data_IF_197155887702
#
_entry.id   IF_197155887702
#
_cell.length_a   1.000
_cell.length_b   1.000
_cell.length_c   1.000
_cell.angle_alpha   90.00
_cell.angle_beta   90.00
_cell.angle_gamma   90.00
#
_symmetry.space_group_name_H-M   'P 1'
#
loop_
_entity.id
_entity.type
_entity.pdbx_description
1 polymer ?
#
# COMPACT_ATOMS: atom_id res chain seq x y z
N UNK A 1 -47.25 13.41 -15.15
CA UNK A 1 -45.77 12.76 -15.08
C UNK A 1 -46.17 12.19 -13.25
N UNK A 2 -45.60 11.48 -13.21
CA UNK A 2 -46.13 10.92 -11.73
C UNK A 2 -45.00 11.91 -10.42
N UNK A 3 -45.85 12.16 -9.42
CA UNK A 3 -45.18 12.73 -8.65
C UNK A 3 -43.59 11.91 -7.93
N UNK A 4 -42.62 12.71 -7.99
CA UNK A 4 -41.38 12.37 -7.56
C UNK A 4 -40.74 13.04 -5.92
N UNK A 5 -40.77 11.75 -5.55
CA UNK A 5 -40.70 11.72 -4.01
C UNK A 5 -39.35 11.80 -3.70
N UNK A 6 -38.70 12.97 -3.10
CA UNK A 6 -37.73 13.39 -2.67
C UNK A 6 -36.85 12.71 -1.40
N UNK A 7 -37.87 12.75 -0.60
CA UNK A 7 -37.69 11.92 0.47
C UNK A 7 -37.03 10.28 0.51
N UNK A 8 -38.21 9.55 -0.36
CA UNK A 8 -37.90 8.28 -0.64
C UNK A 8 -36.39 7.56 -1.35
N UNK A 9 -36.05 8.82 -2.17
CA UNK A 9 -34.75 8.54 -3.15
C UNK A 9 -33.51 9.19 -1.73
N UNK A 10 -33.45 10.06 -0.55
CA UNK A 10 -33.00 9.75 -0.18
C UNK A 10 -32.68 9.24 1.41
N UNK A 11 -33.72 8.14 1.40
CA UNK A 11 -33.77 6.96 2.12
C UNK A 11 -32.67 5.95 1.48
N UNK A 12 -32.74 5.77 0.24
CA UNK A 12 -32.30 4.42 -0.59
C UNK A 12 -30.65 5.13 -1.02
N UNK A 13 -30.46 6.10 -1.05
CA UNK A 13 -29.22 6.75 -1.13
C UNK A 13 -28.77 6.69 0.40
N UNK A 14 -29.17 6.51 1.43
CA UNK A 14 -29.05 6.46 3.10
C UNK A 14 -28.40 4.62 2.80
N UNK A 15 -29.43 3.99 2.42
CA UNK A 15 -29.21 2.30 2.58
C UNK A 15 -27.85 1.67 1.68
N UNK A 16 -27.61 2.47 0.74
CA UNK A 16 -26.68 2.45 -0.47
C UNK A 16 -25.14 2.68 0.28
N UNK A 17 -25.01 3.75 1.48
CA UNK A 17 -23.90 3.99 1.86
C UNK A 17 -23.44 2.77 2.92
N UNK A 18 -24.18 1.44 3.10
CA UNK A 18 -23.84 0.76 4.12
C UNK A 18 -23.24 -0.83 3.21
N UNK A 19 -21.81 -0.84 2.51
CA UNK A 19 -21.86 -1.73 2.31
C UNK A 19 -19.90 -1.40 2.07
N UNK A 20 -19.42 -2.13 2.52
CA UNK A 20 -17.64 -2.51 2.79
C UNK A 20 -17.75 -2.76 1.37
N UNK A 21 -16.98 -2.26 0.79
CA UNK A 21 -16.04 -2.71 -0.66
C UNK A 21 -16.40 -2.16 -1.78
N UNK A 22 -17.07 -0.76 -1.91
CA UNK A 22 -17.02 -0.36 -3.32
C UNK A 22 -16.76 0.97 -3.15
N UNK A 23 -16.22 1.73 -4.32
CA UNK A 23 -15.47 2.89 -4.46
C UNK A 23 -17.13 4.24 -4.32
N UNK A 24 -17.36 4.95 -3.22
CA UNK A 24 -18.25 5.69 -3.19
C UNK A 24 -18.16 6.44 -4.14
N UNK A 25 -18.65 6.48 -5.40
CA UNK A 25 -19.53 7.01 -6.38
C UNK A 25 -20.76 8.13 -5.72
N UNK A 26 -20.23 9.38 -4.84
CA UNK A 26 -20.94 9.85 -4.64
C UNK A 26 -22.33 10.52 -5.62
N UNK A 27 -23.41 10.37 -5.62
CA UNK A 27 -24.65 11.05 -6.19
C UNK A 27 -24.87 11.95 -5.25
N UNK A 28 -24.08 13.63 -5.05
CA UNK A 28 -24.14 14.48 -4.58
C UNK A 28 -25.57 14.83 -5.41
N UNK A 29 -26.47 15.77 -4.83
CA UNK A 29 -27.57 16.82 -5.80
C UNK A 29 -26.17 17.87 -6.64
N UNK A 30 -26.33 17.61 -7.84
CA UNK A 30 -25.68 18.92 -8.08
C UNK A 30 -25.45 20.04 -8.15
N UNK A 31 -26.43 20.98 -6.96
CA UNK A 31 -26.43 22.00 -6.04
C UNK A 31 -25.32 22.60 -5.47
N UNK A 32 -24.61 21.24 -4.92
CA UNK A 32 -23.39 21.08 -3.88
C UNK A 32 -22.25 21.03 -4.06
N UNK A 33 -21.70 20.70 -5.28
CA UNK A 33 -20.58 20.31 -5.91
C UNK A 33 -19.99 22.08 -6.38
N UNK A 34 -18.79 22.09 -5.93
CA UNK A 34 -18.20 23.28 -6.41
C UNK A 34 -16.64 22.89 -7.26
N UNK A 35 -15.93 23.85 -8.08
CA UNK A 35 -14.62 23.68 -8.46
C UNK A 35 -13.73 24.58 -7.58
N UNK A 36 -12.69 23.81 -6.93
CA UNK A 36 -11.91 24.95 -6.54
C UNK A 36 -10.63 24.88 -7.23
N UNK A 37 -9.84 25.92 -7.30
CA UNK A 37 -8.75 25.63 -8.07
C UNK A 37 -7.29 26.08 -7.52
N UNK A 38 -6.22 26.32 -7.17
CA UNK A 38 -4.76 26.70 -6.84
C UNK A 38 -5.12 28.49 -6.95
N UNK A 39 -5.13 28.19 -5.34
CA UNK A 39 -4.81 30.15 -4.89
C UNK A 39 -3.88 30.67 -5.83
N UNK A 40 -3.89 31.23 -6.80
CA UNK A 40 -3.02 32.58 -6.97
C UNK A 40 -1.90 32.99 -6.13
N UNK A 41 -0.36 32.96 -6.55
CA UNK A 41 0.80 33.17 -5.79
C UNK A 41 0.81 32.86 -5.00
N UNK A 42 0.60 31.32 -4.83
CA UNK A 42 1.17 30.02 -3.86
C UNK A 42 2.19 29.38 -5.16
N UNK A 43 2.74 29.54 -6.13
CA UNK A 43 3.34 28.20 -6.99
C UNK A 43 4.28 28.51 -6.74
N UNK A 44 5.41 28.72 -5.52
CA UNK A 44 5.91 28.22 -4.81
C UNK A 44 5.54 27.12 -3.85
N UNK A 45 4.69 27.27 -2.95
CA UNK A 45 4.09 25.94 -2.34
C UNK A 45 3.67 25.13 -3.13
N UNK A 46 3.02 24.93 -4.18
CA UNK A 46 2.59 24.47 -4.84
C UNK A 46 4.06 23.33 -5.30
N UNK A 47 5.04 24.03 -5.64
CA UNK A 47 6.42 23.45 -6.25
C UNK A 47 6.92 22.73 -4.94
N UNK A 48 6.94 23.05 -4.17
CA UNK A 48 7.15 22.41 -2.96
C UNK A 48 6.83 21.68 -2.31
N UNK A 49 5.05 21.50 -2.12
CA UNK A 49 4.37 20.23 -2.12
C UNK A 49 4.88 18.87 -2.77
N UNK A 50 4.55 19.40 -4.03
CA UNK A 50 5.23 17.84 -5.01
C UNK A 50 6.72 17.54 -4.75
N UNK A 51 7.52 17.63 -3.57
CA UNK A 51 8.24 17.68 -3.50
C UNK A 51 7.91 16.52 -2.42
N UNK A 52 6.68 16.30 -1.71
CA UNK A 52 6.35 15.62 -0.38
C UNK A 52 6.14 14.52 -1.00
N UNK A 53 5.63 13.22 -0.15
CA UNK A 53 5.26 11.96 -0.23
C UNK A 53 4.00 11.43 0.25
N UNK A 54 3.40 10.42 -0.39
CA UNK A 54 1.97 9.99 0.07
C UNK A 54 2.14 8.56 0.11
N UNK A 55 1.12 7.82 0.43
CA UNK A 55 0.86 6.47 0.22
C UNK A 55 -0.28 5.68 -0.90
N UNK A 56 -0.21 5.05 -0.98
CA UNK A 56 -1.41 3.99 -1.56
C UNK A 56 -1.89 2.52 -1.30
N UNK A 57 -2.97 2.60 -0.26
CA UNK A 57 -2.80 0.98 0.37
C UNK A 57 -3.92 0.84 -0.35
N UNK A 58 -4.21 -0.52 -0.82
CA UNK A 58 -4.82 -1.52 -1.31
C UNK A 58 -5.10 -0.57 -3.11
N UNK A 59 -4.56 0.13 -3.52
CA UNK A 59 -5.16 0.61 -4.68
C UNK A 59 -5.03 -0.52 -5.76
N UNK A 60 -4.02 -1.62 -5.47
CA UNK A 60 -4.57 -2.60 -6.71
C UNK A 60 -3.63 -3.89 -6.08
N UNK A 61 -4.48 -4.99 -5.99
CA UNK A 61 -4.45 -5.96 -5.52
C UNK A 61 -2.56 -6.93 -5.26
N UNK A 62 -2.09 -7.32 -4.38
CA UNK A 62 -1.02 -7.34 -3.72
C UNK A 62 -0.68 -8.24 -4.86
N UNK A 63 0.49 -8.57 -5.29
CA UNK A 63 1.36 -9.23 -5.81
C UNK A 63 2.93 -9.91 -5.61
N UNK A 64 2.94 -11.10 -5.55
CA UNK A 64 4.38 -11.36 -5.31
C UNK A 64 5.80 -10.84 -6.07
N UNK A 65 6.32 -10.44 -5.62
CA UNK A 65 7.90 -9.78 -5.82
C UNK A 65 8.20 -10.33 -7.98
N UNK A 66 8.06 -11.97 -7.56
CA UNK A 66 8.65 -12.65 -8.56
C UNK A 66 7.36 -12.30 -9.45
N UNK A 67 6.17 -12.44 -9.79
CA UNK A 67 5.27 -11.98 -10.79
C UNK A 67 5.18 -10.32 -11.04
N UNK A 68 5.38 -9.24 -9.57
CA UNK A 68 5.94 -7.98 -10.78
C UNK A 68 7.18 -8.24 -11.37
N UNK A 69 8.15 -8.09 -11.04
CA UNK A 69 9.60 -8.20 -11.62
C UNK A 69 9.44 -8.94 -13.17
N UNK A 70 8.67 -10.03 -13.27
CA UNK A 70 8.40 -10.76 -14.64
C UNK A 70 7.18 -9.59 -15.20
N UNK A 71 6.07 -8.92 -14.91
CA UNK A 71 5.31 -7.95 -15.33
C UNK A 71 6.61 -7.30 -15.52
N UNK A 72 7.36 -6.27 -15.06
CA UNK A 72 8.07 -4.85 -15.17
C UNK A 72 9.11 -5.49 -16.57
N UNK A 73 9.72 -6.44 -16.74
CA UNK A 73 10.72 -6.55 -17.57
C UNK A 73 9.63 -7.47 -18.95
N UNK A 74 8.39 -7.94 -18.98
CA UNK A 74 7.45 -7.78 -20.19
C UNK A 74 7.16 -6.53 -20.93
N UNK A 75 6.65 -5.12 -19.60
CA UNK A 75 6.45 -4.08 -19.81
C UNK A 75 7.13 -3.72 -20.52
N UNK A 76 8.63 -3.59 -20.36
CA UNK A 76 9.67 -2.62 -20.71
C UNK A 76 9.90 -3.22 -22.30
N UNK A 77 9.87 -4.54 -22.42
CA UNK A 77 10.05 -5.15 -23.79
C UNK A 77 9.01 -4.26 -24.80
N UNK A 78 7.68 -4.72 -24.24
CA UNK A 78 6.51 -4.46 -24.98
C UNK A 78 6.33 -2.97 -25.68
N UNK A 79 6.97 -2.36 -24.07
CA UNK A 79 6.82 -1.13 -24.75
C UNK A 79 8.20 -0.23 -25.62
N UNK A 80 9.10 -1.40 -25.96
CA UNK A 80 10.46 -1.10 -26.88
C UNK A 80 11.21 0.25 -25.98
N UNK A 81 10.94 -0.25 -24.86
CA UNK A 81 12.27 0.47 -23.68
C UNK A 81 13.33 -0.14 -23.67
N UNK A 82 13.52 -1.83 -23.40
CA UNK A 82 14.44 -2.45 -23.34
C UNK A 82 13.48 -4.13 -24.57
N UNK A 83 14.77 -3.79 -25.43
CA UNK A 83 14.10 -5.31 -26.17
C UNK A 83 14.54 -6.34 -25.93
N UNK A 84 15.22 -6.73 -24.77
CA UNK A 84 15.95 -7.94 -24.02
C UNK A 84 15.61 -8.09 -22.31
N UNK A 85 14.96 -6.69 -21.70
CA UNK A 85 14.29 -7.30 -20.65
C UNK A 85 13.63 -7.84 -20.02
N UNK A 86 12.53 -8.81 -20.59
CA UNK A 86 11.84 -10.15 -20.32
C UNK A 86 12.95 -10.90 -20.24
N UNK A 87 13.59 -11.18 -21.16
CA UNK A 87 14.87 -12.37 -21.18
C UNK A 87 15.80 -12.35 -20.24
N UNK A 88 16.57 -10.98 -19.98
CA UNK A 88 16.96 -10.86 -18.78
C UNK A 88 16.57 -10.73 -17.32
N UNK A 89 15.38 -10.68 -17.33
CA UNK A 89 14.51 -10.80 -15.84
C UNK A 89 14.64 -12.42 -15.21
N UNK A 90 13.49 -13.39 -17.26
CA UNK A 90 14.28 -14.39 -16.97
C UNK A 90 15.00 -15.63 -16.13
N UNK A 91 16.46 -14.80 -17.16
CA UNK A 91 17.43 -15.66 -16.81
C UNK A 91 17.92 -15.62 -15.41
N UNK A 92 18.00 -14.13 -15.04
CA UNK A 92 18.03 -13.84 -13.49
C UNK A 92 17.30 -14.71 -12.78
N UNK A 93 16.04 -14.98 -12.62
CA UNK A 93 15.36 -15.26 -11.67
C UNK A 93 15.40 -17.02 -11.80
N UNK A 94 15.55 -17.96 -12.98
CA UNK A 94 16.19 -19.22 -13.09
C UNK A 94 17.45 -19.50 -12.67
N UNK A 95 18.53 -18.62 -12.87
CA UNK A 95 20.05 -18.29 -11.87
C UNK A 95 19.56 -18.57 -10.50
N UNK A 96 18.74 -17.80 -10.06
CA UNK A 96 18.63 -17.59 -8.63
C UNK A 96 17.38 -18.84 -7.63
N UNK A 97 16.74 -19.83 -8.74
CA UNK A 97 16.28 -20.73 -8.26
C UNK A 97 17.44 -21.66 -8.34
N UNK A 98 18.26 -21.85 -9.41
CA UNK A 98 19.17 -22.99 -8.97
C UNK A 98 19.97 -22.67 -8.06
N UNK A 99 20.79 -21.45 -7.78
CA UNK A 99 21.32 -21.37 -6.41
C UNK A 99 20.29 -21.31 -5.13
N UNK A 100 18.95 -21.68 -4.83
CA UNK A 100 18.56 -21.60 -3.83
C UNK A 100 18.70 -23.76 -3.76
N UNK A 101 18.11 -24.29 -4.84
CA UNK A 101 18.44 -25.52 -5.23
C UNK A 101 19.78 -26.09 -4.77
N UNK A 102 20.57 -25.29 -5.04
CA UNK A 102 21.87 -25.96 -4.77
C UNK A 102 22.48 -26.16 -3.57
N UNK A 103 21.90 -25.08 -2.58
CA UNK A 103 21.58 -24.75 -0.70
C UNK A 103 20.88 -25.79 -0.34
N UNK A 104 20.11 -26.18 -0.68
CA UNK A 104 19.25 -26.94 -0.61
C UNK A 104 19.70 -28.85 -0.81
N UNK A 105 20.59 -29.15 -1.70
CA UNK A 105 21.09 -30.25 -2.12
C UNK A 105 22.12 -30.09 -0.94
N UNK A 106 23.16 -29.04 -1.38
CA UNK A 106 24.32 -28.78 -0.05
C UNK A 106 23.73 -29.14 1.22
N UNK A 107 22.52 -29.18 1.90
CA UNK A 107 21.71 -29.38 3.30
C UNK A 107 21.51 -30.35 3.46
N UNK A 108 21.60 -31.56 2.25
CA UNK A 108 20.82 -32.92 2.11
C UNK A 108 19.23 -32.67 2.79
N UNK A 109 18.87 -31.66 2.77
CA UNK A 109 17.02 -31.33 2.36
C UNK A 109 16.34 -31.27 1.62
N UNK A 110 17.51 -31.48 0.08
CA UNK A 110 16.64 -31.65 -0.93
C UNK A 110 16.36 -33.41 -1.44
N UNK A 111 17.16 -34.20 -0.87
CA UNK A 111 16.98 -35.62 -0.91
C UNK A 111 15.80 -36.38 0.58
N UNK A 112 15.75 -35.21 1.37
CA UNK A 112 14.93 -35.77 2.62
C UNK A 112 13.58 -35.68 2.02
N UNK A 113 13.38 -34.10 1.20
CA UNK A 113 11.79 -33.73 1.12
C UNK A 113 11.54 -35.06 -0.23
N UNK A 114 12.71 -34.83 -1.25
CA UNK A 114 12.40 -35.95 -2.47
C UNK A 114 12.44 -37.10 -1.76
N UNK A 115 12.43 -37.84 -0.78
CA UNK A 115 12.04 -38.86 -0.21
C UNK A 115 10.87 -38.95 0.31
N UNK A 116 10.59 -38.17 1.37
CA UNK A 116 9.00 -37.98 1.48
C UNK A 116 7.79 -37.68 0.16
N UNK A 117 8.20 -37.21 -0.60
CA UNK A 117 7.22 -37.12 -1.60
C UNK A 117 6.79 -38.24 -2.22
N UNK A 118 8.13 -39.04 -2.15
CA UNK A 118 7.86 -40.08 -3.26
C UNK A 118 7.25 -41.45 -1.89
N UNK A 119 7.72 -41.40 -0.83
CA UNK A 119 7.23 -42.12 0.46
C UNK A 119 5.50 -41.83 0.69
N UNK A 120 5.20 -40.69 0.85
CA UNK A 120 3.98 -40.39 1.03
C UNK A 120 2.76 -41.07 0.15
N UNK A 121 3.16 -41.02 -1.41
CA UNK A 121 2.73 -41.10 -2.69
C UNK A 121 2.06 -42.29 -2.63
N UNK A 122 3.67 -42.96 -2.26
CA UNK A 122 3.71 -44.85 -2.34
C UNK A 122 2.29 -45.55 -0.92
N UNK A 123 2.18 -44.54 -0.20
CA UNK A 123 1.07 -44.72 0.80
C UNK A 123 -0.61 -44.43 0.37
N UNK A 124 -0.62 -43.48 -0.49
CA UNK A 124 -1.55 -43.22 -0.99
C UNK A 124 -2.46 -44.43 -1.73
N UNK A 125 -1.64 -44.23 -3.04
CA UNK A 125 -1.86 -45.23 -3.72
C UNK A 125 -2.29 -46.93 -3.44
N UNK A 126 -1.42 -47.50 -2.15
CA UNK A 126 -1.61 -48.64 -1.57
C UNK A 126 -2.84 -48.08 -0.94
N UNK A 127 -3.43 -47.29 -0.38
CA UNK A 127 -4.99 -47.09 0.42
C UNK A 127 -5.96 -47.00 -0.72
N UNK A 128 -5.88 -46.77 -1.49
CA UNK A 128 -6.61 -46.73 -2.66
C UNK A 128 -6.83 -47.96 -3.60
N UNK A 129 -5.85 -48.41 -3.23
CA UNK A 129 -5.86 -49.98 -4.33
C UNK A 129 -6.51 -51.64 -3.69
N UNK A 130 -6.51 -51.23 -2.28
CA UNK A 130 -7.09 -52.35 -1.31
C UNK A 130 -8.21 -53.61 -1.93
N UNK A 131 -8.44 -53.11 -3.16
CA UNK A 131 -9.75 -53.57 -4.31
C UNK A 131 -9.49 -54.28 -5.17
N UNK A 132 -8.14 -54.65 -5.53
CA UNK A 132 -7.91 -55.34 -6.90
C UNK A 132 -6.48 -56.03 -6.97
N UNK A 133 -6.72 -57.24 -7.93
CA UNK A 133 -5.64 -58.89 -7.58
C UNK A 133 -4.37 -58.11 -8.27
N UNK A 134 -3.27 -58.71 -7.71
CA UNK A 134 -1.84 -58.02 -7.78
C UNK A 134 -0.98 -59.10 -9.01
N UNK A 135 -0.79 -58.27 -9.77
CA UNK A 135 0.58 -58.81 -11.07
C UNK A 135 0.92 -57.37 -11.75
N UNK A 136 0.14 -56.61 -11.98
CA UNK A 136 0.76 -55.22 -13.25
C UNK A 136 1.39 -53.98 -11.93
N UNK A 137 1.29 -54.35 -10.61
CA UNK A 137 2.05 -52.95 -9.82
C UNK A 137 2.88 -52.38 -10.24
N UNK A 138 3.90 -52.70 -10.83
CA UNK A 138 5.83 -52.17 -10.81
C UNK A 138 5.49 -50.93 -11.81
N UNK A 139 5.04 -51.49 -12.89
CA UNK A 139 5.02 -50.46 -14.35
C UNK A 139 3.79 -49.63 -13.91
N UNK A 140 2.93 -49.94 -13.68
CA UNK A 140 1.34 -48.70 -13.36
C UNK A 140 2.23 -48.02 -12.05
N UNK A 141 3.09 -48.34 -10.98
CA UNK A 141 3.65 -47.58 -10.12
C UNK A 141 4.31 -46.41 -10.46
N UNK A 142 5.22 -46.74 -11.29
CA UNK A 142 6.39 -45.84 -11.84
C UNK A 142 5.23 -44.83 -13.14
N UNK A 143 4.30 -45.30 -13.49
CA UNK A 143 3.65 -44.48 -14.44
C UNK A 143 2.48 -43.25 -13.43
N UNK A 144 2.03 -44.02 -12.16
CA UNK A 144 1.45 -43.15 -11.03
C UNK A 144 2.12 -42.13 -10.92
N UNK A 145 3.44 -42.71 -10.04
CA UNK A 145 4.78 -41.50 -9.65
C UNK A 145 4.98 -40.32 -10.62
N UNK A 146 4.63 -40.68 -11.98
CA UNK A 146 5.27 -39.74 -12.97
C UNK A 146 4.40 -38.71 -13.24
N UNK A 147 3.08 -39.11 -12.98
CA UNK A 147 1.44 -38.04 -13.01
C UNK A 147 1.98 -37.66 -12.19
N UNK A 148 2.10 -37.89 -11.26
CA UNK A 148 2.01 -37.09 -9.25
C UNK A 148 2.84 -35.92 -9.77
N UNK A 149 4.43 -36.68 -9.93
CA UNK A 149 5.25 -35.29 -10.37
C UNK A 149 4.88 -33.98 -11.43
N UNK A 150 4.05 -34.60 -12.42
CA UNK A 150 3.63 -33.59 -13.20
C UNK A 150 2.52 -32.77 -12.61
N UNK A 151 1.69 -33.13 -11.70
CA UNK A 151 0.77 -32.38 -10.94
C UNK A 151 1.56 -31.33 -10.00
N UNK A 152 1.96 -31.76 -9.48
CA UNK A 152 3.50 -30.91 -8.61
C UNK A 152 4.03 -29.61 -9.08
N UNK A 153 4.77 -30.20 -10.34
CA UNK A 153 5.27 -29.43 -10.73
C UNK A 153 4.28 -28.56 -11.78
N UNK A 154 3.40 -28.29 -12.06
CA UNK A 154 2.33 -27.36 -12.44
C UNK A 154 2.03 -26.58 -11.13
N UNK A 155 1.65 -27.29 -10.01
CA UNK A 155 1.22 -26.52 -8.83
C UNK A 155 2.49 -25.96 -8.54
N UNK A 156 3.34 -26.16 -8.23
CA UNK A 156 4.94 -24.94 -8.24
C UNK A 156 4.80 -23.96 -9.30
N UNK A 157 4.45 -24.36 -10.28
CA UNK A 157 4.47 -23.40 -11.75
C UNK A 157 3.05 -22.19 -11.03
N UNK A 158 2.14 -23.00 -10.50
CA UNK A 158 1.72 -21.79 -10.48
C UNK A 158 1.82 -20.87 -9.24
N UNK A 159 1.84 -21.15 -8.41
CA UNK A 159 3.20 -20.07 -7.16
C UNK A 159 4.12 -19.36 -7.62
N UNK A 160 4.71 -19.75 -8.62
CA UNK A 160 6.00 -18.75 -9.27
C UNK A 160 5.02 -18.01 -10.28
N UNK A 161 4.58 -18.49 -10.67
CA UNK A 161 3.79 -17.27 -12.09
C UNK A 161 4.39 -17.48 -13.26
N UNK A 162 4.00 -16.58 -13.89
CA UNK A 162 4.37 -16.67 -15.24
C UNK A 162 5.33 -17.67 -16.21
N UNK A 163 5.36 -18.81 -15.73
CA UNK A 163 5.33 -20.26 -16.14
C UNK A 163 7.21 -20.38 -15.70
N UNK A 164 7.59 -20.09 -14.62
CA UNK A 164 8.63 -20.01 -14.48
C UNK A 164 9.62 -21.44 -13.95
N UNK A 165 8.52 -22.15 -13.51
CA UNK A 165 8.60 -23.57 -13.62
C UNK A 165 9.23 -24.59 -14.74
N UNK A 166 8.39 -23.85 -16.07
CA UNK A 166 8.85 -24.19 -17.45
C UNK A 166 10.16 -23.70 -17.53
N UNK A 167 10.24 -22.31 -17.62
CA UNK A 167 11.53 -21.78 -17.79
C UNK A 167 12.87 -22.36 -17.16
N UNK A 168 12.97 -22.61 -15.85
CA UNK A 168 13.72 -23.49 -15.19
C UNK A 168 13.93 -25.03 -15.77
N UNK A 169 13.07 -25.51 -16.30
CA UNK A 169 13.05 -26.85 -16.85
C UNK A 169 13.63 -26.56 -18.36
N UNK A 170 13.35 -26.16 -18.85
CA UNK A 170 13.53 -25.49 -20.10
C UNK A 170 15.76 -25.19 -20.47
N UNK A 171 15.68 -25.02 -19.29
CA UNK A 171 17.14 -24.36 -18.58
C UNK A 171 18.16 -25.66 -18.29
N UNK A 172 17.42 -26.61 -17.71
CA UNK A 172 18.35 -27.53 -17.70
C UNK A 172 17.68 -29.22 -18.11
N UNK A 173 17.68 -28.58 -19.17
CA UNK A 173 16.90 -29.90 -20.18
C UNK A 173 17.56 -31.47 -20.71
N UNK A 174 19.10 -30.91 -20.92
CA UNK A 174 20.23 -31.71 -20.87
C UNK A 174 20.00 -33.05 -18.59
N UNK A 175 19.23 -33.04 -18.32
CA UNK A 175 19.19 -33.72 -16.95
C UNK A 175 17.58 -34.52 -16.85
N UNK A 176 18.03 -35.20 -16.21
CA UNK A 176 16.45 -36.39 -16.08
C UNK A 176 15.45 -35.51 -15.69
N UNK A 177 14.04 -35.74 -16.53
CA UNK A 177 13.11 -34.65 -16.19
C UNK A 177 12.40 -34.37 -15.14
N UNK A 178 12.24 -35.91 -14.73
CA UNK A 178 11.64 -35.91 -13.36
C UNK A 178 12.49 -35.29 -11.98
N UNK A 179 13.83 -35.40 -12.12
CA UNK A 179 14.84 -35.02 -11.47
C UNK A 179 14.67 -33.44 -11.32
N UNK A 180 15.04 -32.20 -12.69
CA UNK A 180 14.88 -31.25 -12.73
C UNK A 180 13.04 -31.18 -12.48
N UNK A 181 12.02 -31.68 -12.45
CA UNK A 181 10.84 -31.20 -12.07
C UNK A 181 10.71 -31.13 -10.43
N UNK A 182 11.48 -31.75 -9.42
CA UNK A 182 11.26 -32.25 -8.35
C UNK A 182 12.27 -31.13 -7.62
N UNK A 183 13.04 -31.29 -8.08
CA UNK A 183 14.07 -29.85 -7.74
C UNK A 183 12.85 -28.65 -7.23
N UNK A 184 12.03 -28.21 -8.35
CA UNK A 184 10.91 -27.12 -8.88
C UNK A 184 9.81 -27.07 -7.61
N UNK A 185 9.65 -28.35 -7.66
CA UNK A 185 8.43 -29.01 -6.77
C UNK A 185 9.08 -28.64 -4.89
N UNK A 186 10.75 -29.00 -4.96
CA UNK A 186 10.92 -28.76 -3.37
C UNK A 186 11.38 -27.94 -3.42
N UNK A 187 11.56 -26.97 -4.05
CA UNK A 187 12.08 -25.33 -3.93
C UNK A 187 10.61 -24.90 -3.46
N UNK A 188 10.26 -24.68 -4.26
CA UNK A 188 8.41 -23.78 -3.68
C UNK A 188 7.90 -25.08 -2.24
N UNK A 189 8.12 -26.00 -2.18
CA UNK A 189 7.73 -26.10 -0.98
C UNK A 189 8.61 -25.92 0.52
N UNK A 190 9.87 -25.44 0.24
CA UNK A 190 10.98 -24.25 1.16
C UNK A 190 10.56 -22.98 1.47
N UNK A 191 10.14 -22.80 2.70
CA UNK A 191 9.50 -21.16 2.88
C UNK A 191 10.69 -20.36 3.12
N UNK A 192 11.81 -21.07 3.98
CA UNK A 192 12.86 -20.55 3.46
C UNK A 192 13.79 -19.38 1.95
N UNK A 193 13.66 -20.82 1.35
CA UNK A 193 13.95 -20.65 -0.60
C UNK A 193 13.15 -19.53 -0.87
N UNK A 194 11.47 -19.71 -0.69
CA UNK A 194 10.82 -18.85 -1.05
C UNK A 194 10.64 -17.77 -0.95
N UNK A 195 11.67 -17.22 0.38
CA UNK A 195 11.22 -16.04 0.77
C UNK A 195 12.64 -15.43 0.27
N UNK A 196 13.78 -15.82 -0.03
CA UNK A 196 15.21 -15.34 -0.39
C UNK A 196 14.89 -15.45 -1.70
N UNK A 197 13.96 -15.86 -2.73
CA UNK A 197 13.65 -15.57 -4.30
C UNK A 197 13.11 -14.56 -3.93
N UNK A 198 11.71 -14.00 -3.28
CA UNK A 198 10.77 -13.30 -3.15
C UNK A 198 11.46 -11.69 -3.04
N UNK A 199 12.63 -11.91 -1.86
CA UNK A 199 13.73 -10.59 -1.76
C UNK A 199 14.52 -10.30 -2.93
N UNK A 200 14.98 -11.09 -3.49
CA UNK A 200 15.89 -11.14 -4.85
C UNK A 200 14.69 -10.62 -5.45
N UNK A 201 13.82 -10.81 -6.15
CA UNK A 201 13.16 -10.44 -7.11
C UNK A 201 12.79 -9.36 -6.83
N UNK A 202 12.50 -8.84 -5.61
CA UNK A 202 11.60 -7.45 -4.87
C UNK A 202 13.30 -6.21 -5.49
N UNK A 203 14.16 -7.03 -5.38
CA UNK A 203 15.50 -5.66 -5.10
C UNK A 203 15.85 -5.32 -6.65
N UNK A 204 15.80 -6.58 -7.56
CA UNK A 204 15.95 -6.59 -8.89
C UNK A 204 14.81 -5.82 -9.88
N UNK A 205 13.59 -6.12 -9.04
CA UNK A 205 12.42 -4.79 -9.38
C UNK A 205 12.92 -3.65 -8.92
N UNK A 206 13.23 -3.04 -8.33
CA UNK A 206 13.36 -1.66 -7.57
C UNK A 206 14.84 -1.56 -8.62
N UNK A 207 15.22 -1.74 -8.94
CA UNK A 207 16.76 -1.39 -8.98
C UNK A 207 16.69 -1.51 -10.97
N UNK A 208 15.64 -2.82 -11.56
CA UNK A 208 15.45 -2.53 -13.21
C UNK A 208 14.65 -1.48 -13.44
N UNK A 209 13.48 -0.59 -12.07
CA UNK A 209 12.11 0.28 -12.40
C UNK A 209 13.39 1.73 -12.43
N UNK A 210 14.01 1.48 -11.12
CA UNK A 210 14.99 2.51 -11.33
C UNK A 210 16.05 3.39 -12.27
N UNK A 211 16.31 2.36 -13.14
CA UNK A 211 17.13 1.95 -14.81
C UNK A 211 16.39 2.58 -15.58
N UNK A 212 15.07 2.39 -15.65
CA UNK A 212 14.24 3.08 -16.73
C UNK A 212 13.28 3.93 -16.27
N UNK A 213 13.50 4.32 -15.16
CA UNK A 213 11.90 5.14 -14.49
C UNK A 213 12.00 6.72 -15.75
N UNK A 214 13.08 7.01 -15.83
CA UNK A 214 13.21 8.35 -17.36
C UNK A 214 12.09 7.76 -18.33
N UNK A 215 12.91 6.74 -18.69
CA UNK A 215 12.06 5.88 -20.04
C UNK A 215 10.50 6.23 -19.97
N UNK A 216 9.95 5.51 -18.58
CA UNK A 216 8.33 5.10 -18.27
C UNK A 216 8.48 6.64 -18.10
N UNK A 217 8.65 7.55 -17.39
CA UNK A 217 8.26 8.64 -17.12
C UNK A 217 7.78 9.97 -19.20
N UNK A 218 7.98 9.16 -19.95
CA UNK A 218 8.12 9.41 -21.40
C UNK A 218 6.79 9.17 -22.17
N UNK A 219 6.11 7.61 -21.52
CA UNK A 219 4.94 7.20 -21.91
C UNK A 219 4.02 7.76 -21.73
N UNK A 220 2.96 7.34 -22.64
CA UNK A 220 1.57 7.75 -22.54
C UNK A 220 1.09 7.46 -21.02
N UNK A 221 -0.19 8.12 -20.51
CA UNK A 221 -0.64 7.90 -19.29
C UNK A 221 -1.47 6.95 -19.03
N UNK A 222 -1.74 6.11 -19.86
CA UNK A 222 -2.25 4.51 -19.81
C UNK A 222 -1.16 3.42 -19.78
N UNK A 223 0.32 3.43 -20.26
CA UNK A 223 1.41 2.56 -19.58
C UNK A 223 1.96 3.08 -18.92
N UNK A 224 1.87 4.48 -18.60
CA UNK A 224 2.79 4.75 -17.07
C UNK A 224 1.61 4.32 -16.11
N UNK A 225 0.63 4.38 -15.87
CA UNK A 225 -0.87 3.47 -14.88
C UNK A 225 -0.03 2.26 -14.72
N UNK A 226 0.28 1.54 -15.83
CA UNK A 226 0.48 -0.21 -15.89
C UNK A 226 2.35 -0.15 -15.46
N UNK A 227 2.97 0.87 -15.34
CA UNK A 227 4.19 0.98 -14.41
C UNK A 227 3.59 1.19 -12.92
N UNK A 228 2.86 2.03 -12.94
CA UNK A 228 2.79 2.31 -11.20
C UNK A 228 1.71 0.99 -10.72
N UNK A 229 0.81 0.38 -11.36
CA UNK A 229 0.08 -0.52 -10.74
C UNK A 229 1.43 -1.90 -10.24
N UNK A 230 2.35 -1.63 -10.86
CA UNK A 230 2.99 -3.20 -10.59
C UNK A 230 4.09 -2.27 -9.21
N UNK A 231 4.21 -1.27 -8.85
CA UNK A 231 5.10 -0.59 -8.13
C UNK A 231 3.64 -0.59 -6.86
N UNK A 232 2.40 -0.23 -6.95
CA UNK A 232 1.91 -0.63 -6.02
C UNK A 232 1.15 -1.47 -5.24
N UNK A 233 1.54 -2.45 -6.23
CA UNK A 233 1.18 -4.22 -5.68
C UNK A 233 2.36 -4.83 -5.35
N UNK A 234 3.13 -4.16 -4.61
CA UNK A 234 4.39 -4.61 -3.23
C UNK A 234 3.13 -4.85 -1.95
N UNK A 235 4.02 -5.87 -1.06
CA UNK A 235 3.32 -6.25 -0.35
C UNK A 235 3.29 -5.44 0.73
N UNK A 236 4.27 -4.41 1.03
CA UNK A 236 4.29 -3.28 1.54
C UNK A 236 4.13 -1.62 1.22
N UNK A 237 3.61 -0.87 1.70
CA UNK A 237 3.27 0.08 0.82
C UNK A 237 4.44 0.86 0.70
N UNK A 238 4.71 1.23 -0.75
CA UNK A 238 5.74 2.29 -0.89
C UNK A 238 5.48 4.24 -1.29
N UNK A 239 5.90 4.65 -0.59
CA UNK A 239 5.85 5.98 -0.54
C UNK A 239 5.92 6.59 -2.06
N UNK A 240 5.00 7.46 -2.68
CA UNK A 240 5.18 7.89 -3.91
C UNK A 240 5.06 9.28 -3.83
N UNK A 241 5.45 10.59 -4.69
CA UNK A 241 5.27 11.63 -4.85
C UNK A 241 3.84 12.44 -4.72
N UNK A 242 4.07 13.34 -3.54
CA UNK A 242 2.27 13.70 -3.51
C UNK A 242 2.10 15.20 -4.58
N UNK A 243 1.25 14.63 -5.62
CA UNK A 243 0.76 15.16 -6.28
C UNK A 243 -0.85 15.75 -6.48
N UNK A 244 -0.74 17.24 -6.30
CA UNK A 244 -1.97 17.96 -5.98
C UNK A 244 -2.40 18.55 -7.16
N UNK A 245 -3.55 18.75 -7.61
CA UNK A 245 -4.21 18.67 -9.33
C UNK A 245 -4.37 20.18 -9.15
N UNK A 246 -4.16 20.58 -10.46
CA UNK A 246 -4.77 22.15 -10.20
C UNK A 246 -5.97 22.51 -10.17
N UNK A 247 -6.98 21.65 -10.41
CA UNK A 247 -8.26 21.52 -10.01
C UNK A 247 -8.93 20.70 -8.26
N UNK A 248 -9.75 21.21 -8.06
CA UNK A 248 -10.27 19.86 -7.45
C UNK A 248 -11.94 19.91 -7.18
N UNK A 249 -12.54 19.23 -7.18
CA UNK A 249 -14.21 18.79 -6.89
C UNK A 249 -14.00 18.77 -5.39
N UNK A 250 -15.04 19.79 -4.59
CA UNK A 250 -15.56 19.74 -3.87
C UNK A 250 -16.78 20.00 -3.49
N UNK A 251 -17.33 19.71 -2.27
CA UNK A 251 -18.36 19.37 -1.96
C UNK A 251 -19.03 20.28 -0.76
N UNK A 252 -19.70 21.38 -0.54
CA UNK A 252 -19.92 21.97 0.52
C UNK A 252 -21.70 22.56 0.82
N UNK A 253 -22.29 22.74 1.96
CA UNK A 253 -23.33 23.58 1.80
C UNK A 253 -23.15 24.85 1.35
N UNK A 254 -24.43 25.66 0.84
CA UNK A 254 -24.54 26.65 -0.42
C UNK A 254 -24.14 27.55 0.83
N UNK A 255 -24.27 27.60 2.34
CA UNK A 255 -24.42 28.73 3.78
C UNK A 255 -22.87 28.28 4.39
N UNK A 256 -22.04 26.90 4.18
CA UNK A 256 -20.79 26.84 4.18
C UNK A 256 -20.09 28.26 4.98
N UNK A 257 -19.70 28.31 6.18
CA UNK A 257 -18.52 29.13 6.54
C UNK A 257 -17.24 29.30 5.88
N UNK A 258 -17.04 30.94 5.48
CA UNK A 258 -16.02 30.80 4.92
C UNK A 258 -14.61 30.70 5.55
N UNK A 259 -13.44 30.45 5.29
CA UNK A 259 -11.82 30.32 5.85
C UNK A 259 -10.99 30.89 4.90
N UNK A 260 -10.45 31.33 5.81
CA UNK A 260 -8.88 32.30 5.34
C UNK A 260 -7.88 31.55 4.65
N UNK A 261 -7.30 31.73 4.06
CA UNK A 261 -5.78 30.94 3.43
C UNK A 261 -5.49 29.60 2.88
N UNK A 262 -6.89 28.92 2.74
CA UNK A 262 -6.86 27.38 2.28
C UNK A 262 -6.32 27.92 0.74
N UNK A 263 -5.57 26.62 0.91
CA UNK A 263 -4.66 26.37 -0.79
C UNK A 263 -5.40 26.41 -1.82
N UNK A 264 -6.63 26.30 -2.07
CA UNK A 264 -7.58 26.39 -2.90
C UNK A 264 -8.66 26.91 -2.65
N UNK A 265 -9.51 27.88 -3.49
CA UNK A 265 -10.23 28.48 -3.52
C UNK A 265 -11.09 28.63 -5.14
N UNK A 266 -12.72 28.76 -4.91
CA UNK A 266 -13.64 29.63 -5.81
C UNK A 266 -13.56 30.21 -6.38
N UNK A 267 -13.95 30.44 -7.32
CA UNK A 267 -13.39 31.44 -8.30
C UNK A 267 -14.17 32.79 -8.02
N UNK A 268 -14.64 33.24 -6.77
CA UNK A 268 -14.95 34.79 -6.19
C UNK A 268 -13.74 34.77 -5.13
N UNK A 269 -12.36 33.27 -4.78
CA UNK A 269 -11.33 34.14 -4.13
C UNK A 269 -11.97 33.71 -2.68
N UNK A 270 -13.16 32.90 -2.73
CA UNK A 270 -13.28 32.19 -1.08
C UNK A 270 -13.12 30.54 -1.14
N UNK A 271 -12.52 30.30 -0.10
CA UNK A 271 -12.89 28.69 0.58
C UNK A 271 -14.24 28.66 1.45
N UNK A 272 -14.85 27.74 1.34
CA UNK A 272 -15.96 27.45 1.71
C UNK A 272 -16.27 26.09 2.30
N UNK A 273 -16.49 25.63 3.56
CA UNK A 273 -16.56 24.50 4.02
C UNK A 273 -17.41 24.04 4.88
N UNK A 274 -18.31 22.96 5.60
CA UNK A 274 -18.62 22.75 6.69
C UNK A 274 -17.29 21.75 7.36
N UNK A 275 -16.69 22.51 8.44
CA UNK A 275 -15.82 21.67 9.08
C UNK A 275 -16.19 20.83 10.30
N UNK A 276 -15.62 19.74 10.77
CA UNK A 276 -16.34 19.46 12.11
C UNK A 276 -15.73 19.90 12.73
N UNK A 277 -16.46 20.50 14.14
CA UNK A 277 -16.07 21.17 15.70
C UNK A 277 -14.42 21.37 16.05
N UNK A 278 -14.06 19.92 15.90
CA UNK A 278 -12.49 19.37 16.14
C UNK A 278 -11.51 20.43 15.06
N UNK A 279 -11.98 19.40 13.87
CA UNK A 279 -11.23 20.67 12.65
C UNK A 279 -10.83 21.82 12.45
N UNK A 280 -12.20 22.60 13.03
CA UNK A 280 -12.03 24.10 13.22
C UNK A 280 -11.99 24.23 14.07
N UNK A 281 -11.82 24.08 15.73
CA UNK A 281 -11.14 24.42 16.29
C UNK A 281 -9.70 24.35 16.66
N UNK A 282 -8.97 23.59 15.73
CA UNK A 282 -7.58 23.31 15.75
C UNK A 282 -6.89 24.02 14.61
N UNK A 283 -7.47 24.02 13.56
CA UNK A 283 -7.50 25.28 12.18
C UNK A 283 -7.54 26.75 12.88
N UNK A 284 -8.62 26.82 14.11
CA UNK A 284 -8.69 28.55 14.53
C UNK A 284 -7.49 29.07 15.22
N UNK A 285 -6.84 28.22 15.98
CA UNK A 285 -5.84 27.93 16.59
C UNK A 285 -4.53 28.22 16.06
N UNK A 286 -4.17 27.41 15.00
CA UNK A 286 -2.91 27.14 13.69
C UNK A 286 -3.41 29.07 12.94
N UNK A 287 -4.51 29.13 12.66
CA UNK A 287 -4.58 30.58 11.55
C UNK A 287 -4.17 31.36 13.04
N UNK A 288 -3.57 31.53 13.96
CA UNK A 288 -3.39 32.78 14.90
C UNK A 288 -1.64 33.18 14.64
N UNK A 289 -1.16 32.01 14.06
CA UNK A 289 0.31 31.87 13.48
C UNK A 289 0.36 32.85 12.25
N UNK A 290 1.02 34.07 12.11
CA UNK A 290 0.84 34.79 11.36
C UNK A 290 2.27 34.08 10.04
N UNK A 291 3.14 33.08 10.63
CA UNK A 291 3.92 32.44 9.69
C UNK A 291 3.18 31.48 8.64
N UNK A 292 1.56 31.30 8.63
CA UNK A 292 0.96 30.47 8.01
C UNK A 292 0.74 31.16 6.42
N UNK A 293 1.05 30.33 6.40
CA UNK A 293 0.86 30.89 4.48
C UNK A 293 -0.05 29.96 3.41
N UNK A 294 -0.82 28.67 3.96
CA UNK A 294 -1.65 28.38 3.92
C UNK A 294 -1.88 27.01 4.43
N UNK A 295 -3.20 26.33 4.13
CA UNK A 295 -3.41 25.00 4.56
C UNK A 295 -4.37 24.70 3.77
N UNK A 296 -3.91 23.22 3.82
CA UNK A 296 -5.11 22.56 3.10
C UNK A 296 -6.34 21.07 4.01
N UNK A 297 -7.68 21.13 3.67
CA UNK A 297 -8.49 20.18 4.32
C UNK A 297 -8.39 19.05 3.36
N UNK A 298 -7.91 17.84 3.55
CA UNK A 298 -7.27 16.55 2.97
C UNK A 298 -8.94 15.71 3.11
N UNK A 299 -9.26 15.71 1.90
CA UNK A 299 -10.39 14.92 1.50
C UNK A 299 -9.97 13.28 1.78
N UNK A 300 -10.58 12.48 2.54
CA UNK A 300 -10.76 10.85 2.36
C UNK A 300 -11.22 10.44 0.67
N UNK A 301 -10.25 9.77 0.63
CA UNK A 301 -9.84 8.33 -0.61
C UNK A 301 -10.58 9.54 -1.72
N UNK A 302 -9.68 10.70 -2.40
CA UNK A 302 -9.62 11.16 -3.09
C UNK A 302 -8.02 10.62 -4.17
N UNK A 303 -8.13 10.76 -5.33
CA UNK A 303 -6.86 10.44 -5.90
C UNK A 303 -5.45 11.37 -5.42
N UNK A 304 -5.80 12.47 -4.93
CA UNK A 304 -4.95 13.19 -4.73
C UNK A 304 -4.69 13.68 -3.10
N UNK A 305 -5.36 12.71 -2.45
CA UNK A 305 -5.60 12.99 -0.95
C UNK A 305 -4.12 12.27 -0.21
N UNK A 306 -3.53 12.50 0.85
CA UNK A 306 -2.58 12.67 1.39
C UNK A 306 -2.97 11.09 2.14
N UNK A 307 -2.48 10.49 2.21
CA UNK A 307 -3.22 8.80 2.26
C UNK A 307 -1.40 8.64 2.95
N UNK A 308 -1.85 8.06 4.71
CA UNK A 308 -0.66 7.00 5.53
C UNK A 308 -0.79 5.67 5.63
N UNK A 309 -0.62 4.81 5.48
CA UNK A 309 -0.69 3.33 6.11
C UNK A 309 -0.58 2.91 7.69
N UNK A 310 -1.37 2.42 7.98
CA UNK A 310 -1.43 1.28 9.53
C UNK A 310 -1.77 0.33 9.16
N UNK A 311 -1.21 -0.15 10.63
CA UNK A 311 -1.39 -1.87 11.16
C UNK A 311 -2.53 -2.05 12.09
N UNK A 312 -3.50 -2.68 11.45
CA UNK A 312 -4.68 -3.01 12.23
C UNK A 312 -4.98 -4.58 11.92
N UNK A 313 -4.78 -5.48 13.32
CA UNK A 313 -5.12 -6.57 13.21
C UNK A 313 -4.76 -7.43 12.16
N UNK A 314 -2.83 -7.51 12.21
CA UNK A 314 -2.13 -7.68 10.92
C UNK A 314 -2.83 -7.07 9.71
N UNK A 315 -3.76 -6.60 9.34
CA UNK A 315 -3.92 -5.57 8.12
C UNK A 315 -3.54 -4.44 7.66
N UNK A 316 -3.21 -3.98 6.36
CA UNK A 316 -2.63 -2.70 6.37
C UNK A 316 -4.10 -1.75 5.57
N UNK A 317 -4.25 -0.69 6.76
CA UNK A 317 -5.32 -0.06 6.31
C UNK A 317 -4.91 1.38 5.84
N UNK A 318 -5.86 2.40 5.25
CA UNK A 318 -4.90 3.33 5.02
C UNK A 318 -5.94 4.70 6.08
N UNK A 319 -5.06 5.84 6.46
CA UNK A 319 -5.75 6.83 6.97
C UNK A 319 -5.39 8.12 6.30
N UNK A 320 -6.58 8.68 6.38
CA UNK A 320 -6.21 10.10 5.86
C UNK A 320 -5.89 11.36 6.74
N UNK A 321 -4.96 11.81 7.14
CA UNK A 321 -4.84 13.38 8.06
C UNK A 321 -5.66 14.31 7.73
N UNK A 322 -6.87 14.90 8.72
CA UNK A 322 -7.05 16.13 8.28
C UNK A 322 -7.06 17.17 8.09
N UNK A 323 -5.60 17.37 8.23
CA UNK A 323 -5.12 18.85 7.70
C UNK A 323 -3.72 19.11 7.90
N UNK A 324 -3.95 19.14 6.29
CA UNK A 324 -1.89 20.32 6.09
C UNK A 324 -2.19 21.39 6.28
N UNK A 325 -1.04 21.67 7.52
CA UNK A 325 -0.68 23.64 7.09
C UNK A 325 1.02 23.85 6.39
N UNK A 326 0.72 24.86 6.10
CA UNK A 326 2.23 25.21 5.31
C UNK A 326 2.25 26.56 5.76
N UNK A 327 4.01 26.50 6.86
CA UNK A 327 4.08 27.30 7.19
C UNK A 327 5.56 28.22 6.48
N UNK A 328 5.84 29.18 6.76
CA UNK A 328 7.15 29.61 6.14
C UNK A 328 7.90 30.54 6.89
N UNK A 329 9.20 29.97 7.11
CA UNK A 329 10.44 30.85 7.90
C UNK A 329 11.78 30.76 7.14
N UNK A 330 12.63 31.37 8.30
CA UNK A 330 13.84 32.04 7.32
C UNK A 330 14.49 30.57 6.25
N UNK A 331 14.38 29.74 6.89
CA UNK A 331 15.02 28.10 6.40
C UNK A 331 13.93 28.25 4.69
N UNK A 332 12.42 27.93 4.49
CA UNK A 332 11.72 27.51 3.69
C UNK A 332 10.26 27.39 3.68
N UNK A 333 9.55 26.56 3.51
CA UNK A 333 8.12 25.76 3.66
C UNK A 333 8.81 25.12 4.70
N UNK A 334 7.52 24.63 5.50
CA UNK A 334 7.37 23.90 6.50
C UNK A 334 6.14 23.62 6.38
N UNK A 335 5.82 22.18 6.39
CA UNK A 335 4.36 21.06 5.91
C UNK A 335 4.34 20.59 7.35
N UNK A 336 3.16 20.38 7.69
CA UNK A 336 2.33 19.95 9.52
C UNK A 336 1.46 19.19 9.19
N UNK A 337 1.53 17.69 9.76
CA UNK A 337 0.22 16.97 9.05
C UNK A 337 -0.42 17.37 10.71
N UNK A 338 -1.84 17.79 10.95
CA UNK A 338 -2.13 17.73 12.05
C UNK A 338 -3.71 16.77 11.53
N UNK A 339 -3.91 15.94 12.98
CA UNK A 339 -4.91 14.47 12.75
C UNK A 339 -5.78 14.94 14.38
N UNK A 340 -6.79 15.94 14.58
CA UNK A 340 -7.82 15.98 15.55
C UNK A 340 -8.49 14.73 15.50
N UNK A 341 -8.50 13.84 16.65
CA UNK A 341 -9.00 12.24 16.21
C UNK A 341 -9.39 12.39 17.55
N UNK A 342 -11.02 11.52 17.54
CA UNK A 342 -11.34 11.18 18.88
C UNK A 342 -10.90 9.64 19.65
N UNK A 343 -10.43 10.29 20.80
CA UNK A 343 -9.67 9.17 21.74
C UNK A 343 -10.82 7.83 22.01
N UNK A 344 -12.17 7.84 21.90
CA UNK A 344 -12.99 6.68 22.23
C UNK A 344 -12.80 5.57 21.13
N UNK A 345 -12.25 5.87 19.80
CA UNK A 345 -12.43 5.24 18.51
C UNK A 345 -11.47 3.89 18.86
N UNK A 346 -11.54 2.84 18.37
CA UNK A 346 -10.38 1.47 18.19
C UNK A 346 -9.45 1.81 17.53
N UNK A 347 -9.62 2.84 16.09
CA UNK A 347 -8.13 2.58 15.71
C UNK A 347 -6.89 3.19 16.17
N UNK A 348 -7.47 4.20 17.32
CA UNK A 348 -6.38 4.50 17.88
C UNK A 348 -5.03 4.47 17.82
N UNK A 349 -4.51 3.27 18.42
CA UNK A 349 -3.29 3.30 18.22
C UNK A 349 -2.67 2.79 17.19
N UNK A 350 -3.42 1.86 16.25
CA UNK A 350 -3.29 1.72 14.59
C UNK A 350 -2.49 3.24 14.36
N UNK A 351 -3.72 4.23 14.19
CA UNK A 351 -3.27 5.42 13.44
C UNK A 351 -2.11 6.12 14.17
N UNK A 352 -2.43 6.10 15.62
CA UNK A 352 -0.61 6.44 16.33
C UNK A 352 0.92 5.77 15.85
N UNK A 353 0.36 4.79 15.75
CA UNK A 353 1.39 3.56 15.66
C UNK A 353 1.89 4.06 13.85
N UNK A 354 0.90 3.97 13.13
CA UNK A 354 1.30 4.45 11.40
C UNK A 354 1.06 5.84 11.38
N UNK A 355 1.25 6.93 12.07
CA UNK A 355 1.92 8.25 11.95
C UNK A 355 3.19 8.11 12.22
N UNK A 356 3.57 7.33 13.80
CA UNK A 356 4.88 7.26 14.07
C UNK A 356 5.88 6.41 12.93
N UNK A 357 5.34 5.69 12.53
CA UNK A 357 6.13 4.99 11.15
C UNK A 357 6.17 5.79 9.91
N UNK A 358 5.44 6.60 9.74
CA UNK A 358 5.87 7.55 8.52
C UNK A 358 6.24 8.84 8.96
N UNK A 359 6.36 9.00 10.05
CA UNK A 359 7.13 9.86 10.88
C UNK A 359 8.97 9.13 10.74
N UNK A 360 9.08 8.26 11.10
CA UNK A 360 10.14 7.38 11.26
C UNK A 360 11.16 7.64 9.61
N UNK A 361 9.95 7.37 8.78
CA UNK A 361 10.63 7.41 7.26
C UNK A 361 10.58 8.63 6.49
N UNK A 362 10.17 9.73 7.28
CA UNK A 362 9.98 11.40 6.30
C UNK A 362 9.85 12.21 7.51
N UNK A 363 10.64 12.22 8.21
CA UNK A 363 10.20 13.29 9.55
C UNK A 363 11.14 14.22 8.67
N UNK A 364 11.80 14.14 8.01
CA UNK A 364 12.56 15.10 7.05
C UNK A 364 12.00 16.15 6.31
N UNK A 365 10.86 15.65 5.66
CA UNK A 365 9.50 16.40 4.84
C UNK A 365 8.39 16.91 5.40
N UNK A 366 8.17 16.49 7.00
CA UNK A 366 7.01 17.55 7.77
C UNK A 366 7.51 17.19 8.88
N UNK A 367 7.36 18.67 9.29
CA UNK A 367 8.36 19.48 10.41
C UNK A 367 7.00 18.81 11.87
N UNK A 368 5.49 18.92 11.86
CA UNK A 368 5.03 18.49 12.95
C UNK A 368 4.60 17.42 12.24
N UNK A 369 3.85 16.63 12.85
CA UNK A 369 2.73 14.92 12.39
C UNK A 369 2.37 14.74 14.01
N UNK A 370 1.04 15.11 14.00
CA UNK A 370 0.33 15.79 15.26
C UNK A 370 -0.53 14.52 15.37
N UNK A 371 -0.67 14.02 15.98
CA UNK A 371 -1.90 13.27 16.70
C UNK A 371 -2.90 14.06 17.99
N UNK A 372 -3.97 14.50 18.01
CA UNK A 372 -4.67 15.88 18.97
C UNK A 372 -5.63 15.34 19.14
N UNK A 373 -5.70 15.40 20.50
CA UNK A 373 -7.21 14.98 21.42
C UNK A 373 -7.60 15.90 21.93
N UNK A 374 -9.01 16.28 22.01
CA UNK A 374 -9.32 16.84 22.71
C UNK A 374 -9.61 16.66 24.50
N UNK A 375 -9.49 17.52 25.08
CA UNK A 375 -9.11 16.74 26.28
C UNK A 375 -9.76 17.82 27.77
N UNK A 376 -10.35 17.72 28.34
CA UNK A 376 -10.88 18.34 29.41
C UNK A 376 -9.06 18.88 30.48
N UNK A 377 -8.43 19.53 31.15
CA UNK A 377 -7.74 19.56 31.68
C UNK A 377 -7.98 19.95 33.24
N UNK A 378 -7.17 20.00 34.21
CA UNK A 378 -7.34 19.98 35.97
C UNK A 378 -8.17 21.38 36.10
N UNK A 379 -8.14 22.10 35.57
CA UNK A 379 -8.75 23.52 35.65
C UNK A 379 -10.37 23.28 35.36
N UNK A 380 -10.74 22.30 34.27
CA UNK A 380 -11.92 21.94 33.94
C UNK A 380 -12.09 23.27 32.33
N UNK A 381 -10.80 22.90 31.65
CA UNK A 381 -11.00 23.56 30.64
C UNK A 381 -10.82 22.87 29.82
N UNK A 382 -11.78 23.03 28.35
CA UNK A 382 -11.27 21.99 27.40
C UNK A 382 -9.85 22.47 26.32
N UNK A 383 -8.95 21.83 26.36
CA UNK A 383 -7.84 21.85 25.46
C UNK A 383 -7.66 21.10 24.52
N UNK A 384 -6.96 21.46 23.17
CA UNK A 384 -6.41 20.26 22.34
C UNK A 384 -4.86 20.02 22.43
N UNK A 385 -4.88 18.50 23.57
CA UNK A 385 -3.47 18.37 23.85
C UNK A 385 -2.96 17.45 22.16
N UNK A 386 -1.73 17.74 21.91
CA UNK A 386 -0.76 17.01 20.89
C UNK A 386 0.43 16.46 20.92
N UNK A 387 0.08 15.30 20.48
CA UNK A 387 1.10 14.48 20.33
C UNK A 387 1.97 14.54 18.94
N UNK A 388 3.32 14.67 19.15
CA UNK A 388 4.00 14.89 18.00
C UNK A 388 5.11 13.72 17.46
N UNK A 389 5.00 13.21 16.56
CA UNK A 389 5.46 12.41 16.30
C UNK A 389 6.14 12.26 15.26
N UNK A 390 6.88 13.71 15.04
CA UNK A 390 8.15 14.34 14.22
C UNK A 390 8.73 14.95 15.09
N UNK A 391 8.33 14.46 16.59
CA UNK A 391 9.53 14.00 17.79
C UNK A 391 9.91 13.05 17.83
N UNK A 392 11.69 12.96 17.48
CA UNK A 392 12.02 11.45 18.11
C UNK A 392 12.13 11.06 18.76
N UNK A 393 11.79 11.67 20.52
CA UNK A 393 11.47 11.02 22.12
C UNK A 393 10.16 10.97 21.88
N UNK A 394 9.20 11.29 21.37
CA UNK A 394 7.95 10.91 21.63
C UNK A 394 7.88 9.70 20.37
N UNK A 395 8.16 9.80 19.36
CA UNK A 395 8.11 8.64 18.25
C UNK A 395 8.59 7.70 18.66
N UNK A 396 9.79 7.68 19.61
CA UNK A 396 10.28 5.98 20.41
C UNK A 396 9.35 5.89 21.21
N UNK A 397 8.72 6.35 22.10
CA UNK A 397 7.90 5.71 22.69
C UNK A 397 6.69 5.28 22.53
N UNK A 398 6.05 6.03 21.38
CA UNK A 398 4.69 5.76 20.73
C UNK A 398 5.05 4.22 19.64
N UNK A 399 6.06 4.18 19.17
CA UNK A 399 6.29 2.63 18.34
C UNK A 399 6.67 1.76 19.39
N UNK A 400 6.84 1.93 20.44
CA UNK A 400 6.92 0.60 21.27
C UNK A 400 5.97 0.41 22.07
N UNK A 401 4.55 0.75 22.38
CA UNK A 401 3.24 0.95 22.74
C UNK A 401 2.70 -0.50 21.59
N UNK A 402 1.95 -0.81 22.45
CA UNK A 402 0.91 -2.24 21.95
C UNK A 402 -0.73 -2.41 22.40
N UNK A 403 -0.96 -0.69 22.99
CA UNK A 403 -2.70 -0.63 23.68
C UNK A 403 -3.19 0.54 23.49
N UNK A 404 -4.21 0.36 23.58
CA UNK A 404 -4.67 2.25 23.89
C UNK A 404 -4.45 3.06 25.43
N UNK A 405 -4.08 1.88 26.02
CA UNK A 405 -4.31 2.25 27.29
C UNK A 405 -2.77 2.63 27.35
N UNK A 406 -1.73 2.34 26.72
CA UNK A 406 0.00 3.14 26.83
C UNK A 406 -0.28 3.97 26.15
N UNK A 407 -0.79 4.34 24.74
CA UNK A 407 -1.18 5.48 23.97
C UNK A 407 -1.58 6.30 24.87
N UNK A 408 -2.82 6.44 25.66
CA UNK A 408 -3.19 7.00 26.59
C UNK A 408 -2.45 7.79 27.57
N UNK A 409 -1.41 6.87 28.56
CA UNK A 409 -0.42 7.20 29.01
C UNK A 409 0.76 7.93 28.51
N UNK A 410 1.18 7.94 27.52
CA UNK A 410 2.24 8.79 26.51
C UNK A 410 1.33 9.93 26.37
N UNK A 411 0.22 10.13 26.08
CA UNK A 411 -0.60 11.82 25.78
C UNK A 411 -0.56 11.95 27.13
N UNK A 412 -0.84 11.54 27.92
CA UNK A 412 -0.85 12.30 29.86
C UNK A 412 0.66 12.78 29.79
N UNK A 413 2.05 12.07 29.45
CA UNK A 413 3.03 12.65 30.11
C UNK A 413 3.87 13.60 28.84
N UNK A 414 3.63 13.96 27.67
CA UNK A 414 4.11 14.06 26.48
C UNK A 414 3.08 14.90 26.01
N UNK A 415 1.72 15.09 26.20
CA UNK A 415 1.47 15.92 24.85
C UNK A 415 0.93 17.09 25.31
N UNK A 416 0.77 18.39 24.49
CA UNK A 416 1.50 19.48 24.54
C UNK A 416 0.11 20.09 23.97
N UNK A 417 -0.88 21.18 25.17
CA UNK A 417 -1.65 21.81 24.97
C UNK A 417 -1.39 22.63 23.61
#
# INVERSE_FOLDING_TARGET
MPHYDQEAVNVVIEDLKDVENVPPSETGSARELVILNRREGLEDVFDALEQLVTYRVNAVRKQSALRRLMGLGRGLTQDRIDGEAQKRVKNLIVDKMTEEIEKLRESGSLEAKMKNITDIELKTIAVEKQTMVIEDIGEYTVEAVSKDIEKLFEQAGRLLGNGLHMDYWRAHAEREANEVKVEVVVLTQNHDSMQSLEKFAENEFYKLYEEHKRSIALLKEQRRKYYERLRLAASDPQSIPWMLPESIDFNRSPNAPVYEKHLYLEKDGKFRADLGNWERDVLEMELQDENIVGWLRNIDRKSWSLEIPYHDAGNIKSMFPDLLIVRKDEQGFQFDILEPHDPSRNDNLGKALGLAEFAEKHWDLFQRIQLIRKKRGADGVERYYRLDMGNTAIRNKVLRITSNTQLDQVFDEEAKP
#
